data_IF_349251529500
#
_entry.id   IF_349251529500
#
_cell.length_a   1.000
_cell.length_b   1.000
_cell.length_c   1.000
_cell.angle_alpha   90.00
_cell.angle_beta   90.00
_cell.angle_gamma   90.00
#
_symmetry.space_group_name_H-M   'P 1'
#
loop_
_entity.id
_entity.type
_entity.pdbx_description
1 polymer ?
#
# COMPACT_ATOMS: atom_id res chain seq x y z
N UNK A 1 12.27 12.23 10.64
CA UNK A 1 11.03 13.09 11.11
C UNK A 1 10.77 14.18 9.76
N UNK A 2 11.94 15.03 9.19
CA UNK A 2 12.03 16.49 8.24
C UNK A 2 11.74 15.62 6.99
N UNK A 3 12.22 14.24 6.54
CA UNK A 3 11.89 14.10 5.05
C UNK A 3 10.82 13.60 5.07
N UNK A 4 9.45 13.15 6.25
CA UNK A 4 8.29 12.67 6.01
C UNK A 4 7.47 14.01 6.05
N UNK A 5 7.96 15.17 6.59
CA UNK A 5 6.87 16.36 6.92
C UNK A 5 7.30 16.69 5.17
N UNK A 6 8.22 16.67 4.71
CA UNK A 6 8.64 17.17 3.05
C UNK A 6 8.00 16.52 2.40
N UNK A 7 7.99 15.01 2.34
CA UNK A 7 7.17 14.25 1.46
C UNK A 7 5.90 14.45 1.81
N UNK A 8 4.70 14.79 2.99
CA UNK A 8 3.88 15.51 2.95
C UNK A 8 3.44 16.55 2.49
N UNK A 9 4.13 17.11 2.41
CA UNK A 9 4.08 19.01 2.42
C UNK A 9 3.73 18.81 0.19
N UNK A 10 4.76 17.92 -0.14
CA UNK A 10 5.23 17.65 -1.37
C UNK A 10 4.05 17.27 -1.79
N UNK A 11 2.93 15.77 -1.38
CA UNK A 11 1.67 15.86 -1.69
C UNK A 11 0.59 16.12 -2.12
N UNK A 12 0.40 17.77 -0.84
CA UNK A 12 -0.49 18.65 -0.83
C UNK A 12 -0.52 19.43 -1.86
N UNK A 13 1.01 19.74 -1.79
CA UNK A 13 1.51 20.57 -3.42
C UNK A 13 0.73 20.17 -4.50
N UNK A 14 1.12 19.01 -5.14
CA UNK A 14 0.98 18.23 -6.13
C UNK A 14 -0.52 18.35 -5.99
N UNK A 15 -1.26 17.95 -4.77
CA UNK A 15 -2.85 17.51 -4.86
C UNK A 15 -3.57 19.16 -5.27
N UNK A 16 -2.77 20.44 -4.98
CA UNK A 16 -3.13 21.69 -5.06
C UNK A 16 -3.14 22.21 -6.39
N UNK A 17 -1.97 22.05 -6.68
CA UNK A 17 -1.27 23.10 -8.42
C UNK A 17 -1.07 22.27 -9.30
N UNK A 18 -1.36 21.07 -9.26
CA UNK A 18 -1.37 19.91 -10.29
C UNK A 18 -2.55 19.46 -11.35
N UNK A 19 -2.46 19.64 -12.41
CA UNK A 19 -3.38 19.20 -13.01
C UNK A 19 -4.84 18.18 -12.70
N UNK A 20 -5.91 18.37 -12.20
CA UNK A 20 -6.75 17.46 -11.64
C UNK A 20 -6.76 16.33 -12.82
N UNK A 21 -6.95 16.86 -14.35
CA UNK A 21 -6.96 15.26 -15.27
C UNK A 21 -5.71 14.65 -15.37
N UNK A 22 -4.45 15.03 -14.59
CA UNK A 22 -2.87 14.24 -14.56
C UNK A 22 -3.11 12.53 -14.25
N UNK A 23 -2.57 11.49 -14.33
CA UNK A 23 -2.78 10.62 -14.03
C UNK A 23 -2.51 10.27 -12.86
N UNK A 24 -1.25 11.00 -12.52
CA UNK A 24 -0.43 10.98 -11.57
C UNK A 24 -0.91 12.09 -10.39
N UNK A 25 -1.39 12.72 -10.46
CA UNK A 25 -2.56 13.50 -9.72
C UNK A 25 -3.68 12.88 -9.11
N UNK A 26 -4.45 12.07 -10.31
CA UNK A 26 -5.46 11.39 -9.68
C UNK A 26 -4.93 10.24 -8.56
N UNK A 27 -3.93 9.73 -9.25
CA UNK A 27 -3.53 8.81 -7.97
C UNK A 27 -2.54 8.92 -7.00
N UNK A 28 -2.19 10.02 -7.00
CA UNK A 28 -2.01 10.84 -5.92
C UNK A 28 -3.53 10.89 -4.81
N UNK A 29 -4.19 11.67 -5.18
CA UNK A 29 -5.65 11.95 -4.59
C UNK A 29 -6.21 10.65 -3.91
N UNK A 30 -6.21 9.72 -4.91
CA UNK A 30 -6.54 8.10 -4.72
C UNK A 30 -6.05 7.78 -3.23
N UNK A 31 -4.67 8.01 -3.56
CA UNK A 31 -3.71 7.13 -2.47
C UNK A 31 -3.86 8.36 -0.88
N UNK A 32 -4.16 9.71 -0.85
CA UNK A 32 -4.65 10.60 0.25
C UNK A 32 -5.67 10.49 0.66
N UNK A 33 -7.08 10.49 0.14
CA UNK A 33 -8.41 9.95 0.33
C UNK A 33 -8.40 8.64 1.03
N UNK A 34 -7.77 7.47 0.24
CA UNK A 34 -7.84 5.92 1.20
C UNK A 34 -7.14 6.47 2.64
N UNK A 35 -5.83 6.63 2.34
CA UNK A 35 -5.54 6.99 4.15
C UNK A 35 -5.86 8.16 5.30
N UNK A 36 -6.72 8.94 4.12
CA UNK A 36 -6.90 9.78 5.52
C UNK A 36 -9.21 9.22 5.99
N UNK A 37 -9.53 8.23 5.15
CA UNK A 37 -10.50 7.25 5.58
C UNK A 37 -10.13 6.30 6.27
N UNK A 38 -9.22 5.70 6.31
CA UNK A 38 -8.99 4.48 7.07
C UNK A 38 -8.01 5.24 8.07
N UNK A 39 -7.57 6.50 8.18
CA UNK A 39 -8.02 7.12 10.11
C UNK A 39 -8.73 7.68 10.29
N UNK A 40 -9.71 8.27 9.79
CA UNK A 40 -10.87 8.60 10.08
C UNK A 40 -11.82 7.22 10.77
N UNK A 41 -11.96 6.24 9.98
CA UNK A 41 -12.22 4.89 10.55
C UNK A 41 -11.89 3.98 10.94
N UNK A 42 -10.84 4.32 11.79
CA UNK A 42 -10.05 3.01 12.67
C UNK A 42 -10.32 2.59 13.32
N UNK A 43 -10.88 3.22 14.33
CA UNK A 43 -11.91 2.21 15.47
C UNK A 43 -12.70 1.78 14.99
N UNK A 44 -13.35 1.30 13.84
CA UNK A 44 -14.10 0.56 13.36
C UNK A 44 -13.58 -0.74 12.70
N UNK A 45 -12.02 -0.60 12.47
CA UNK A 45 -11.72 -1.79 12.06
C UNK A 45 -11.69 -3.29 12.94
N UNK A 46 -12.16 -4.12 13.11
CA UNK A 46 -12.23 -5.40 14.09
C UNK A 46 -10.84 -5.71 14.32
N UNK A 47 -9.96 -5.52 13.86
CA UNK A 47 -8.74 -6.37 14.44
C UNK A 47 -7.40 -5.64 13.50
N UNK A 48 -6.29 -4.88 13.92
CA UNK A 48 -5.25 -4.21 13.91
C UNK A 48 -4.10 -5.52 14.22
N UNK A 49 -3.42 -5.41 13.31
CA UNK A 49 -1.76 -6.50 13.56
C UNK A 49 -0.78 -6.03 13.14
N UNK A 50 -0.21 -5.84 14.23
CA UNK A 50 1.22 -4.83 14.09
C UNK A 50 2.58 -5.40 14.15
N UNK A 51 3.36 -4.98 12.83
CA UNK A 51 4.21 -6.21 13.08
C UNK A 51 5.54 -5.29 13.07
N UNK A 52 6.58 -6.24 14.14
CA UNK A 52 7.72 -5.79 14.00
C UNK A 52 8.89 -6.34 13.61
N UNK A 53 10.01 -5.77 13.51
CA UNK A 53 10.98 -6.92 13.15
C UNK A 53 12.27 -6.03 13.63
N UNK A 54 13.60 -6.59 13.39
CA UNK A 54 14.97 -5.67 13.29
C UNK A 54 15.11 -4.85 12.80
N UNK A 55 15.83 -3.45 13.14
CA UNK A 55 16.22 -2.05 12.25
C UNK A 55 16.79 -3.16 10.91
N UNK A 56 16.29 -2.84 9.29
CA UNK A 56 16.92 -3.07 8.48
C UNK A 56 16.26 -4.57 8.18
N UNK A 57 15.47 -5.03 8.93
CA UNK A 57 14.98 -6.30 8.41
C UNK A 57 13.10 -6.53 7.72
N UNK A 58 13.15 -5.53 6.83
CA UNK A 58 11.87 -5.38 5.86
C UNK A 58 12.13 -6.21 4.79
N UNK A 59 12.99 -6.56 4.40
CA UNK A 59 13.08 -7.67 3.38
C UNK A 59 12.22 -8.97 3.71
N UNK A 60 12.90 -9.83 5.02
CA UNK A 60 12.06 -10.35 5.54
C UNK A 60 10.84 -10.50 5.93
N UNK A 61 10.53 -9.27 6.65
CA UNK A 61 9.04 -9.22 6.94
C UNK A 61 7.78 -9.16 6.30
N UNK A 62 7.75 -8.22 5.24
CA UNK A 62 7.30 -7.73 4.05
C UNK A 62 6.78 -9.07 3.12
N UNK A 63 7.62 -9.95 2.85
CA UNK A 63 7.22 -11.25 2.10
C UNK A 63 6.66 -12.08 2.79
N UNK A 64 6.66 -12.06 4.72
CA UNK A 64 5.94 -12.69 5.67
C UNK A 64 4.58 -11.81 5.69
N UNK A 65 4.44 -10.68 5.75
CA UNK A 65 3.16 -9.86 5.33
C UNK A 65 2.37 -10.31 4.42
N UNK A 66 2.64 -10.43 3.13
CA UNK A 66 2.41 -10.79 1.84
C UNK A 66 1.37 -11.81 1.54
N UNK A 67 2.22 -12.84 2.47
CA UNK A 67 1.28 -14.06 2.74
C UNK A 67 0.63 -14.59 3.55
N UNK A 68 0.53 -13.49 4.82
CA UNK A 68 -0.58 -13.59 5.94
C UNK A 68 -1.62 -12.74 4.85
N UNK A 69 -1.53 -11.39 4.14
CA UNK A 69 -2.78 -11.11 3.15
C UNK A 69 -3.33 -11.82 2.15
N UNK A 70 -2.11 -12.95 1.64
CA UNK A 70 -3.10 -13.87 0.35
C UNK A 70 -3.76 -14.96 1.32
N UNK A 71 -3.50 -15.62 2.60
CA UNK A 71 -4.28 -16.58 3.31
C UNK A 71 -5.64 -15.76 4.03
N UNK A 72 -5.17 -14.26 4.70
CA UNK A 72 -6.61 -14.18 5.07
C UNK A 72 -7.70 -13.86 3.79
N UNK A 73 -7.30 -13.55 2.56
CA UNK A 73 -7.77 -13.43 1.11
C UNK A 73 -8.59 -14.60 0.98
N UNK A 74 -7.91 -16.19 1.34
CA UNK A 74 -8.74 -17.15 1.33
C UNK A 74 -10.10 -17.05 2.16
N UNK A 75 -9.66 -16.54 3.18
CA UNK A 75 -10.65 -16.87 4.31
C UNK A 75 -11.55 -16.41 3.63
N UNK A 76 -11.96 -15.26 3.12
CA UNK A 76 -12.67 -14.10 2.33
C UNK A 76 -12.63 -12.67 3.41
N UNK A 77 -11.08 -12.86 3.68
CA UNK A 77 -11.31 -11.49 4.83
C UNK A 77 -10.66 -10.26 3.84
N UNK A 78 -11.00 -9.35 4.15
CA UNK A 78 -10.42 -7.98 3.50
C UNK A 78 -8.64 -7.53 4.74
N UNK A 79 -8.10 -7.53 3.94
CA UNK A 79 -6.26 -6.64 4.31
C UNK A 79 -5.93 -5.55 3.26
N UNK A 80 -4.89 -4.79 3.87
CA UNK A 80 -4.02 -4.41 3.72
C UNK A 80 -3.03 -3.62 4.07
N UNK A 81 -1.54 -3.62 3.58
CA UNK A 81 -0.27 -3.17 4.50
C UNK A 81 -0.25 -1.72 4.67
N UNK A 82 -0.38 -1.03 5.78
CA UNK A 82 0.12 -0.10 5.72
C UNK A 82 1.18 0.76 6.91
N UNK A 83 2.11 1.60 6.47
CA UNK A 83 3.18 2.17 7.23
C UNK A 83 2.85 3.20 7.36
N UNK A 84 1.84 4.08 7.69
CA UNK A 84 1.42 5.53 8.19
C UNK A 84 1.73 5.99 9.39
N UNK A 85 1.38 4.41 10.59
CA UNK A 85 1.97 4.70 12.26
C UNK A 85 2.96 4.75 12.34
N UNK A 86 4.11 4.45 11.07
CA UNK A 86 5.58 4.55 11.64
C UNK A 86 5.83 5.99 11.57
N UNK A 87 4.79 6.96 11.13
CA UNK A 87 4.92 8.15 11.68
C UNK A 87 5.19 8.56 13.10
N UNK A 88 4.54 7.67 14.31
CA UNK A 88 3.92 8.05 15.57
C UNK A 88 5.12 6.44 15.54
N UNK A 89 5.63 5.83 15.11
CA UNK A 89 6.33 4.80 15.77
C UNK A 89 6.79 4.45 17.47
N UNK A 90 7.03 5.84 18.20
CA UNK A 90 7.82 5.83 19.58
C UNK A 90 6.33 5.42 20.28
N UNK A 91 5.23 6.32 19.82
CA UNK A 91 4.19 6.17 20.67
C UNK A 91 3.45 4.90 20.47
N UNK A 92 3.58 4.84 19.36
CA UNK A 92 2.83 3.02 19.36
C UNK A 92 3.14 2.20 19.74
N UNK A 93 4.31 1.89 19.94
CA UNK A 93 5.71 0.89 20.78
C UNK A 93 5.24 1.18 22.58
N UNK A 94 4.99 1.97 22.48
CA UNK A 94 5.08 2.91 24.06
C UNK A 94 3.55 2.13 24.57
N UNK A 95 2.33 2.87 23.78
CA UNK A 95 1.26 1.82 23.87
C UNK A 95 1.08 0.98 24.08
N UNK A 96 2.18 -0.29 23.20
CA UNK A 96 1.67 -1.59 23.11
C UNK A 96 2.28 -2.14 23.57
N UNK A 97 3.37 -1.76 25.11
CA UNK A 97 4.32 -2.03 25.82
C UNK A 97 5.70 -2.42 25.38
N UNK A 98 5.87 -2.26 23.91
CA UNK A 98 7.23 -3.00 23.05
C UNK A 98 8.65 -2.92 24.06
N UNK A 99 9.48 -3.64 24.07
CA UNK A 99 10.78 -3.32 24.85
C UNK A 99 11.69 -2.57 23.97
N UNK A 100 12.68 -1.85 24.83
CA UNK A 100 12.83 -0.44 24.02
C UNK A 100 14.11 -1.42 23.29
N UNK A 101 14.94 -0.85 22.49
CA UNK A 101 15.77 -0.83 21.28
C UNK A 101 16.23 -2.21 20.07
N UNK A 102 14.77 -3.53 20.29
CA UNK A 102 15.66 -4.50 19.22
C UNK A 102 14.30 -4.60 18.51
N UNK A 103 13.46 -4.88 18.45
CA UNK A 103 12.07 -4.10 17.66
C UNK A 103 11.61 -3.14 17.15
N UNK A 104 11.28 -3.03 16.18
CA UNK A 104 10.85 -1.64 15.37
C UNK A 104 9.22 -2.26 14.59
N UNK A 105 8.54 -1.27 14.31
CA UNK A 105 7.62 -1.26 14.05
C UNK A 105 7.56 -1.45 12.07
N UNK A 106 7.22 -2.36 11.42
CA UNK A 106 7.45 -2.11 10.03
C UNK A 106 6.30 -2.17 9.31
N UNK A 107 5.20 -2.40 9.93
CA UNK A 107 4.01 -2.21 9.33
C UNK A 107 2.61 -2.52 9.98
N UNK A 108 1.31 -1.96 10.02
CA UNK A 108 0.26 -2.16 10.54
C UNK A 108 -0.68 -2.89 9.01
N UNK A 109 -1.18 -4.72 9.47
CA UNK A 109 -2.16 -4.78 8.62
C UNK A 109 -3.82 -4.30 9.62
N UNK A 110 -4.40 -3.60 9.05
CA UNK A 110 -6.11 -4.12 9.60
C UNK A 110 -6.82 -5.17 8.74
N UNK A 111 -7.63 -5.68 9.45
CA UNK A 111 -8.23 -7.45 8.62
C UNK A 111 -9.31 -7.09 9.80
N UNK A 112 -10.61 -7.85 8.41
CA UNK A 112 -12.17 -7.42 8.83
C UNK A 112 -12.57 -7.52 7.75
N UNK A 113 -13.69 -8.39 7.35
CA UNK A 113 -14.97 -8.72 6.28
C UNK A 113 -14.79 -7.32 5.47
N UNK A 114 -14.63 -7.82 4.30
CA UNK A 114 -15.04 -6.42 3.00
C UNK A 114 -16.24 -6.43 2.87
N UNK A 115 -16.53 -4.62 3.15
CA UNK A 115 -17.88 -4.38 2.80
C UNK A 115 -18.23 -3.98 1.17
N UNK A 116 -17.20 -3.73 0.73
CA UNK A 116 -17.17 -3.50 -0.91
C UNK A 116 -15.94 -4.65 -1.39
N UNK A 117 -16.79 -4.73 -3.12
CA UNK A 117 -16.55 -5.46 -4.27
C UNK A 117 -14.59 -5.66 -4.14
N UNK A 118 -14.47 -6.72 -4.54
CA UNK A 118 -12.81 -7.00 -5.00
C UNK A 118 -12.58 -6.76 -6.53
N UNK A 119 -12.19 -5.52 -6.35
CA UNK A 119 -10.92 -5.05 -7.70
C UNK A 119 -10.22 -5.43 -7.89
N UNK A 120 -9.55 -5.41 -9.51
CA UNK A 120 -8.25 -5.74 -9.93
C UNK A 120 -7.51 -4.29 -9.52
N UNK A 121 -6.05 -4.01 -9.11
CA UNK A 121 -5.69 -2.85 -9.07
C UNK A 121 -4.73 -2.46 -11.05
N UNK A 122 -5.21 -1.66 -11.24
CA UNK A 122 -4.56 -1.13 -12.48
C UNK A 122 -3.34 -0.78 -12.54
N UNK A 123 -2.35 -1.66 -13.14
CA UNK A 123 -0.97 -1.52 -13.60
C UNK A 123 -0.87 -1.11 -14.84
N UNK A 124 0.39 -0.57 -15.21
CA UNK A 124 1.05 -0.85 -16.39
C UNK A 124 1.52 -1.86 -16.78
N UNK A 125 1.95 -2.09 -17.86
CA UNK A 125 2.47 -3.20 -18.57
C UNK A 125 3.80 -3.55 -18.13
N UNK A 126 4.16 -5.03 -17.63
CA UNK A 126 5.65 -4.93 -17.19
C UNK A 126 6.48 -4.81 -18.30
N UNK A 127 6.46 -4.76 -19.58
CA UNK A 127 7.73 -4.29 -20.33
C UNK A 127 7.91 -2.37 -20.40
N UNK A 128 7.10 -1.91 -19.55
CA UNK A 128 7.36 -0.64 -19.24
C UNK A 128 8.12 -0.27 -17.92
N UNK A 129 8.43 -1.36 -17.73
CA UNK A 129 9.16 -1.18 -16.15
C UNK A 129 10.85 -2.51 -16.34
N UNK A 130 10.31 -3.35 -17.18
CA UNK A 130 11.71 -4.08 -17.37
C UNK A 130 12.81 -4.28 -18.47
N UNK A 131 14.02 -3.54 -17.84
CA UNK A 131 14.85 -3.83 -19.09
C UNK A 131 16.00 -4.97 -18.77
N UNK A 132 16.47 -5.28 -19.82
CA UNK A 132 17.45 -6.39 -20.13
C UNK A 132 18.94 -5.80 -20.16
N UNK A 133 19.94 -6.35 -18.98
CA UNK A 133 21.17 -6.46 -18.55
C UNK A 133 21.83 -4.85 -18.12
N UNK A 134 20.80 -3.90 -19.03
CA UNK A 134 20.94 -2.81 -18.74
C UNK A 134 20.38 -1.52 -18.28
N UNK A 135 20.10 -0.26 -17.47
CA UNK A 135 19.15 0.29 -17.67
C UNK A 135 18.60 1.08 -18.70
N UNK A 136 17.73 1.38 -18.86
CA UNK A 136 17.31 2.14 -20.19
C UNK A 136 17.22 1.11 -21.50
N UNK A 137 17.84 -0.31 -21.30
CA UNK A 137 17.83 -1.38 -22.51
C UNK A 137 16.11 -2.02 -22.22
N UNK A 138 15.18 -1.72 -23.27
CA UNK A 138 14.34 -1.92 -22.89
C UNK A 138 13.67 -3.52 -24.03
N UNK A 139 12.86 -4.17 -22.64
CA UNK A 139 12.89 -5.64 -23.54
C UNK A 139 12.08 -5.58 -24.52
N UNK A 140 12.04 -6.38 -25.78
CA UNK A 140 11.59 -6.62 -26.51
C UNK A 140 9.95 -7.64 -26.86
N UNK A 141 9.73 -7.96 -25.56
CA UNK A 141 8.50 -8.56 -25.73
C UNK A 141 7.55 -7.73 -25.01
N UNK A 142 6.39 -8.00 -25.91
CA UNK A 142 5.17 -6.93 -25.11
C UNK A 142 4.27 -7.61 -24.00
N UNK A 143 4.07 -6.69 -23.33
CA UNK A 143 3.54 -6.75 -22.14
C UNK A 143 2.03 -7.47 -22.40
N UNK A 144 1.01 -8.08 -21.62
CA UNK A 144 0.02 -8.73 -22.04
C UNK A 144 -1.00 -7.08 -22.51
N UNK A 145 -1.77 -7.32 -23.55
CA UNK A 145 -2.85 -6.11 -24.00
C UNK A 145 -4.17 -6.12 -23.24
N UNK A 146 -4.23 -4.48 -22.78
CA UNK A 146 -5.30 -4.42 -21.97
C UNK A 146 -5.45 -5.13 -20.43
N UNK A 147 -4.41 -5.24 -19.63
CA UNK A 147 -4.15 -5.78 -18.69
C UNK A 147 -4.21 -4.68 -17.77
N UNK A 148 -5.95 -4.72 -17.06
CA UNK A 148 -5.90 -3.76 -15.92
C UNK A 148 -6.91 -2.31 -16.72
N UNK A 149 -7.40 -2.84 -17.76
CA UNK A 149 -8.37 -2.28 -18.77
C UNK A 149 -10.39 -2.13 -17.50
N UNK A 150 -10.61 -1.34 -17.20
CA UNK A 150 -11.67 -1.50 -16.59
C UNK A 150 -13.11 -2.32 -17.34
N UNK A 151 -12.88 -2.36 -18.64
CA UNK A 151 -13.47 -2.87 -19.29
C UNK A 151 -13.63 -3.97 -18.96
N UNK A 152 -12.51 -4.62 -18.67
CA UNK A 152 -12.27 -6.36 -19.23
C UNK A 152 -12.17 -6.87 -17.51
N UNK A 153 -12.68 -5.66 -16.59
CA UNK A 153 -13.08 -6.47 -15.03
C UNK A 153 -14.94 -6.49 -14.70
N UNK A 154 -15.10 -7.45 -13.90
CA UNK A 154 -16.25 -7.84 -13.73
C UNK A 154 -17.88 -8.23 -14.92
N UNK A 155 -17.06 -9.11 -16.15
CA UNK A 155 -17.88 -9.60 -16.83
C UNK A 155 -18.60 -11.22 -16.61
N UNK A 156 -17.57 -11.59 -16.48
CA UNK A 156 -17.67 -12.96 -16.34
C UNK A 156 -17.55 -13.52 -14.56
N UNK A 157 -18.50 -13.21 -13.86
CA UNK A 157 -18.96 -13.45 -12.35
C UNK A 157 -20.31 -12.53 -11.97
N UNK A 158 -21.28 -12.88 -12.56
CA UNK A 158 -22.57 -12.76 -12.12
C UNK A 158 -23.29 -14.07 -11.92
#
# INVERSE_FOLDING_TARGET
WELQETSYAEVQTKLKEGDPNDPGVKQTRRISNSAEYFVEYLDQHPMLIFVFGKQGGESTTFPVLWNLCLAARAEGLGTFITTLLKLRKQEVEQLLGMPEGFWHMHAMIPIGYPTGRWGMASRKPANEFVYSEHWDNPVTWTGIPNWGEPENYGRDHQ
#
